data_IF_668817136430
#
_entry.id   IF_668817136430
#
_cell.length_a   1.000
_cell.length_b   1.000
_cell.length_c   1.000
_cell.angle_alpha   90.00
_cell.angle_beta   90.00
_cell.angle_gamma   90.00
#
_symmetry.space_group_name_H-M   'P 1'
#
loop_
_entity.id
_entity.type
_entity.pdbx_description
1 polymer ?
#
# COMPACT_ATOMS: atom_id res chain seq x y z
N UNK A 1 -41.54 18.55 3.84
CA UNK A 1 -41.02 18.44 5.09
C UNK A 1 -39.55 17.74 4.78
N UNK A 2 -38.69 18.35 4.96
CA UNK A 2 -37.61 17.75 4.29
C UNK A 2 -36.34 17.97 4.91
N UNK A 3 -36.43 18.33 6.19
CA UNK A 3 -34.71 18.29 7.31
C UNK A 3 -34.33 16.95 7.53
N UNK A 4 -35.26 15.73 7.78
CA UNK A 4 -34.61 15.04 8.40
C UNK A 4 -33.95 13.89 7.56
N UNK A 5 -33.82 14.15 5.77
CA UNK A 5 -33.08 13.28 5.02
C UNK A 5 -32.02 14.39 4.82
N UNK A 6 -32.04 15.67 5.11
CA UNK A 6 -30.94 16.53 4.66
C UNK A 6 -29.90 16.48 5.99
N UNK A 7 -30.18 15.93 7.03
CA UNK A 7 -29.86 15.72 8.44
C UNK A 7 -28.74 14.09 8.33
N UNK A 8 -29.28 13.72 7.60
CA UNK A 8 -28.98 12.07 7.68
C UNK A 8 -27.41 11.79 6.73
N UNK A 9 -27.72 12.23 5.37
CA UNK A 9 -27.01 12.39 4.17
C UNK A 9 -26.08 13.03 5.19
N UNK A 10 -25.86 14.43 5.95
CA UNK A 10 -25.12 15.16 6.72
C UNK A 10 -24.23 14.71 7.57
N UNK A 11 -25.39 13.64 8.41
CA UNK A 11 -24.09 12.87 9.61
C UNK A 11 -24.02 11.66 8.57
N UNK A 12 -23.95 11.35 7.34
CA UNK A 12 -22.84 10.56 6.54
C UNK A 12 -21.64 10.50 6.04
N UNK A 13 -22.34 12.16 5.45
CA UNK A 13 -21.19 12.82 4.40
C UNK A 13 -19.79 13.48 5.78
N UNK A 14 -20.22 13.85 7.12
CA UNK A 14 -19.39 13.89 8.30
C UNK A 14 -18.84 12.65 9.07
N UNK A 15 -19.16 11.50 8.74
CA UNK A 15 -18.78 9.97 8.91
C UNK A 15 -17.39 9.99 7.91
N UNK A 16 -18.28 10.07 6.56
CA UNK A 16 -17.11 9.68 5.18
C UNK A 16 -15.99 10.69 5.61
N UNK A 17 -16.30 12.07 5.36
CA UNK A 17 -14.98 13.00 5.60
C UNK A 17 -14.29 12.73 7.00
N UNK A 18 -14.86 12.23 7.87
CA UNK A 18 -13.78 11.82 9.04
C UNK A 18 -12.81 10.60 8.70
N UNK A 19 -13.64 9.36 7.44
CA UNK A 19 -12.81 8.84 6.62
C UNK A 19 -11.61 8.93 6.07
N UNK A 20 -11.88 10.30 5.41
CA UNK A 20 -11.01 10.56 4.44
C UNK A 20 -9.73 11.70 5.05
N UNK A 21 -9.52 11.65 6.43
CA UNK A 21 -8.54 12.18 7.11
C UNK A 21 -7.74 11.32 7.41
N UNK A 22 -6.44 11.27 6.43
CA UNK A 22 -5.43 10.10 6.25
C UNK A 22 -6.16 8.82 5.73
N UNK A 23 -5.53 8.63 4.26
CA UNK A 23 -5.37 7.57 3.74
C UNK A 23 -3.94 6.82 4.93
N UNK A 24 -4.05 6.49 5.92
CA UNK A 24 -3.12 5.89 6.65
C UNK A 24 -2.42 4.61 6.00
N UNK A 25 -1.22 4.93 5.38
CA UNK A 25 -0.53 4.08 4.33
C UNK A 25 -0.38 2.93 5.59
N UNK A 26 -0.76 2.17 4.47
CA UNK A 26 -0.65 0.51 5.54
C UNK A 26 0.51 0.01 5.35
N UNK A 27 1.49 -0.03 6.78
CA UNK A 27 2.88 -0.20 6.80
C UNK A 27 2.76 -1.83 5.92
N UNK A 28 3.68 -2.34 4.95
CA UNK A 28 3.46 -3.50 4.62
C UNK A 28 4.24 -4.52 5.42
N UNK A 29 5.41 -4.20 6.16
CA UNK A 29 6.18 -4.68 7.20
C UNK A 29 6.16 -3.86 8.46
N UNK A 30 6.53 -4.64 9.90
CA UNK A 30 7.94 -3.75 10.55
C UNK A 30 7.67 -5.30 11.71
N UNK A 31 9.17 -4.57 11.09
CA UNK A 31 10.56 -5.52 12.28
C UNK A 31 11.18 -5.24 13.38
N UNK A 32 10.29 -5.48 14.68
CA UNK A 32 11.97 -4.77 15.72
C UNK A 32 12.42 -6.03 16.16
N UNK A 33 13.74 -5.78 15.98
CA UNK A 33 15.30 -6.91 16.32
C UNK A 33 15.03 -7.44 18.13
N UNK A 34 14.95 -8.22 18.38
CA UNK A 34 15.17 -9.12 19.74
C UNK A 34 16.82 -9.14 20.46
N UNK A 35 17.27 -8.61 19.63
CA UNK A 35 18.76 -9.03 19.91
C UNK A 35 19.61 -7.63 20.56
N UNK A 36 18.81 -7.02 21.03
CA UNK A 36 19.37 -5.69 22.05
C UNK A 36 18.60 -4.35 22.02
N UNK A 37 18.31 -4.08 22.99
CA UNK A 37 18.01 -2.99 23.93
C UNK A 37 18.98 -1.59 24.10
N UNK A 38 18.26 -0.62 23.64
CA UNK A 38 19.34 1.18 24.24
C UNK A 38 18.34 1.80 25.57
N UNK A 39 18.67 2.81 25.94
CA UNK A 39 18.25 3.13 27.06
C UNK A 39 17.98 4.47 26.22
N UNK A 40 17.21 5.43 27.01
CA UNK A 40 16.37 6.29 26.19
C UNK A 40 17.53 7.64 25.93
N UNK A 41 18.68 7.47 27.22
CA UNK A 41 19.40 8.50 27.42
C UNK A 41 21.01 8.07 27.03
N UNK A 42 20.91 7.04 26.16
CA UNK A 42 22.16 6.49 25.71
C UNK A 42 22.79 7.53 24.71
N UNK A 43 23.79 7.60 24.01
CA UNK A 43 24.72 7.85 23.47
C UNK A 43 24.06 7.17 21.87
N UNK A 44 23.70 6.18 21.91
CA UNK A 44 23.06 5.21 20.77
C UNK A 44 21.37 6.04 20.56
N UNK A 45 21.01 6.06 21.42
CA UNK A 45 19.70 6.84 20.94
C UNK A 45 19.75 8.23 20.70
N UNK A 46 20.92 9.10 20.91
CA UNK A 46 21.55 10.27 20.21
C UNK A 46 21.61 10.17 19.13
N UNK A 47 23.22 9.15 18.53
CA UNK A 47 22.97 8.97 16.92
C UNK A 47 22.17 8.57 16.39
N UNK A 48 20.71 7.74 16.80
CA UNK A 48 20.13 6.94 15.79
C UNK A 48 18.94 8.32 15.39
N UNK A 49 18.79 8.82 16.52
CA UNK A 49 17.63 10.12 16.24
C UNK A 49 18.67 11.13 15.51
N UNK A 50 19.96 11.33 15.68
CA UNK A 50 20.34 12.20 14.72
C UNK A 50 20.37 11.30 13.40
N UNK A 51 20.84 10.16 12.96
CA UNK A 51 21.04 9.78 11.76
C UNK A 51 19.38 9.32 10.94
N UNK A 52 18.59 9.15 11.66
CA UNK A 52 16.93 9.18 10.94
C UNK A 52 16.50 10.26 10.71
N UNK A 53 16.81 11.35 11.59
CA UNK A 53 16.73 12.77 11.50
C UNK A 53 17.21 13.42 10.05
N UNK A 54 18.19 13.46 9.67
CA UNK A 54 18.78 13.31 8.56
C UNK A 54 18.14 12.46 6.84
N UNK A 55 18.03 11.78 7.17
CA UNK A 55 17.13 10.78 5.94
C UNK A 55 16.49 11.83 4.59
N UNK A 56 15.20 12.44 5.55
CA UNK A 56 14.32 13.02 4.48
C UNK A 56 14.99 14.49 3.49
N UNK A 57 16.11 14.67 3.95
CA UNK A 57 16.61 15.95 3.71
C UNK A 57 18.12 15.37 3.07
N UNK A 58 18.90 14.42 2.90
CA UNK A 58 19.88 13.75 2.41
C UNK A 58 19.66 13.74 1.02
N UNK A 59 20.82 14.46 -0.26
CA UNK A 59 20.98 14.71 -1.77
C UNK A 59 20.94 13.39 -1.82
N UNK A 60 21.50 12.05 -1.35
CA UNK A 60 21.42 11.25 -1.96
C UNK A 60 19.91 10.48 -3.23
N UNK A 61 18.98 11.01 -2.10
CA UNK A 61 17.54 10.97 -2.17
C UNK A 61 17.40 11.51 -3.48
N UNK A 62 17.99 12.28 -4.06
CA UNK A 62 17.69 12.74 -5.52
C UNK A 62 18.37 12.27 -7.10
N UNK A 63 19.38 11.32 -6.62
CA UNK A 63 19.42 10.56 -7.59
C UNK A 63 19.41 9.07 -7.34
N UNK A 64 19.63 8.60 -6.24
CA UNK A 64 19.71 7.24 -6.01
C UNK A 64 18.10 6.48 -5.57
N UNK A 65 17.43 7.34 -4.92
CA UNK A 65 16.29 6.90 -4.30
C UNK A 65 16.84 6.00 -3.22
N UNK A 66 18.22 6.19 -2.90
CA UNK A 66 18.58 5.18 -2.01
C UNK A 66 19.79 6.58 -0.58
N UNK A 67 19.39 5.48 0.81
CA UNK A 67 20.03 6.55 1.74
C UNK A 67 21.23 5.26 2.25
N UNK A 68 22.08 6.09 2.23
CA UNK A 68 23.12 4.77 3.85
C UNK A 68 23.97 5.54 3.90
N UNK A 69 24.08 6.01 5.67
CA UNK A 69 25.19 5.96 6.74
C UNK A 69 25.19 5.36 7.92
N UNK A 70 26.29 5.82 8.49
CA UNK A 70 26.29 5.89 9.80
C UNK A 70 27.18 7.08 10.52
N UNK A 71 26.62 6.81 11.89
CA UNK A 71 26.72 7.82 12.81
C UNK A 71 27.00 7.14 14.01
N UNK A 72 28.12 7.39 14.94
CA UNK A 72 28.78 7.23 15.99
C UNK A 72 30.25 6.10 16.15
N UNK A 73 30.67 6.23 17.16
CA UNK A 73 31.71 4.71 16.76
C UNK A 73 30.84 3.78 18.02
N UNK A 74 31.33 2.74 18.16
CA UNK A 74 31.06 0.94 18.35
C UNK A 74 31.61 1.86 20.58
N UNK A 75 31.03 1.42 21.26
CA UNK A 75 29.66 0.62 21.00
C UNK A 75 28.15 1.03 20.65
N UNK A 76 28.78 2.96 20.25
CA UNK A 76 26.79 4.03 20.24
C UNK A 76 26.72 3.69 18.68
N UNK A 77 28.06 3.20 17.85
CA UNK A 77 27.48 3.58 16.14
C UNK A 77 26.40 2.87 15.71
N UNK A 78 26.07 3.47 14.71
CA UNK A 78 23.89 3.39 14.22
C UNK A 78 24.13 2.95 12.89
N UNK A 79 24.00 2.22 11.89
CA UNK A 79 24.01 2.04 10.79
C UNK A 79 22.50 2.38 10.24
N UNK A 80 22.21 2.75 9.26
CA UNK A 80 20.89 3.30 8.43
C UNK A 80 20.93 3.09 6.85
N UNK A 81 20.03 2.32 6.40
CA UNK A 81 19.85 2.09 5.24
C UNK A 81 18.36 2.83 5.09
N UNK A 82 18.25 3.35 3.96
CA UNK A 82 16.56 4.19 3.38
C UNK A 82 16.99 3.37 1.63
N UNK A 83 15.92 2.59 1.60
CA UNK A 83 15.32 2.36 -0.05
C UNK A 83 14.08 2.51 -0.92
N UNK A 84 13.86 3.72 -1.62
CA UNK A 84 13.06 4.02 -2.28
C UNK A 84 12.62 3.37 -3.32
N UNK A 85 11.19 2.93 -3.52
CA UNK A 85 11.02 2.29 -5.28
C UNK A 85 11.72 3.18 -6.63
N UNK A 86 12.36 1.89 -7.02
CA UNK A 86 12.83 3.04 -8.13
C UNK A 86 12.29 3.78 -9.51
N UNK A 87 10.99 3.34 -9.34
CA UNK A 87 10.26 4.74 -10.15
C UNK A 87 9.46 5.85 -9.73
N UNK A 88 9.63 6.22 -8.28
CA UNK A 88 9.36 7.12 -7.39
C UNK A 88 10.49 8.49 -7.74
N UNK A 89 9.22 9.89 -7.86
CA UNK A 89 9.58 10.85 -7.88
C UNK A 89 10.48 11.30 -6.78
N UNK A 90 11.02 12.17 -6.52
CA UNK A 90 12.02 12.32 -5.51
C UNK A 90 11.06 13.24 -4.47
N UNK A 91 10.20 13.80 -4.36
CA UNK A 91 9.29 14.39 -3.40
C UNK A 91 8.84 13.01 -2.85
N UNK A 92 7.59 12.34 -3.48
CA UNK A 92 7.33 10.98 -3.41
C UNK A 92 8.10 9.94 -2.04
N UNK A 93 9.59 9.61 -2.79
CA UNK A 93 10.34 8.97 -1.98
C UNK A 93 10.63 9.66 -0.75
N UNK A 94 10.82 11.12 -0.55
CA UNK A 94 11.40 12.04 0.42
C UNK A 94 9.95 11.27 1.86
N UNK A 95 9.07 11.84 1.00
CA UNK A 95 8.15 11.90 1.49
C UNK A 95 7.56 10.31 2.63
N UNK A 96 7.83 9.53 1.56
CA UNK A 96 7.90 8.05 2.23
C UNK A 96 8.83 8.00 3.11
N UNK A 97 9.92 7.84 3.58
CA UNK A 97 11.17 7.87 4.24
C UNK A 97 10.77 8.55 5.54
N UNK A 98 10.76 9.65 5.01
CA UNK A 98 10.27 11.07 6.58
C UNK A 98 8.89 10.06 7.46
N UNK A 99 7.37 9.53 6.53
CA UNK A 99 6.86 8.89 7.28
C UNK A 99 7.40 7.47 7.99
N UNK A 100 7.85 6.75 7.43
CA UNK A 100 8.74 5.62 7.85
C UNK A 100 9.49 6.01 9.34
N UNK A 101 10.39 7.20 9.41
CA UNK A 101 11.30 7.25 10.33
C UNK A 101 10.10 7.82 11.75
N UNK A 102 9.03 8.31 11.43
CA UNK A 102 8.10 8.62 12.64
C UNK A 102 7.32 7.40 12.80
N UNK A 103 7.24 6.62 11.72
CA UNK A 103 6.45 5.52 11.96
C UNK A 103 6.94 4.27 12.99
N UNK A 104 8.49 4.24 12.74
CA UNK A 104 9.36 3.01 12.67
C UNK A 104 9.62 3.50 14.11
N UNK A 105 10.00 4.24 14.80
CA UNK A 105 10.53 5.19 15.82
C UNK A 105 9.05 4.73 17.05
N UNK A 106 8.25 5.15 16.76
CA UNK A 106 6.98 4.83 17.59
C UNK A 106 6.75 3.14 17.63
N UNK A 107 7.02 2.52 16.40
CA UNK A 107 6.97 0.87 16.72
C UNK A 107 7.64 0.22 17.54
N UNK A 108 9.45 0.76 17.02
CA UNK A 108 10.74 0.12 18.16
C UNK A 108 10.87 1.48 18.87
N UNK A 109 10.55 1.51 20.25
CA UNK A 109 11.02 2.77 20.80
C UNK A 109 12.19 2.47 21.23
N UNK A 110 13.01 1.29 21.59
CA UNK A 110 14.23 1.01 22.36
C UNK A 110 15.54 -0.27 21.55
N UNK A 111 14.49 -1.13 20.53
CA UNK A 111 15.49 -1.61 19.88
C UNK A 111 16.52 -1.04 19.30
N UNK A 112 18.17 -2.18 18.93
CA UNK A 112 18.90 -1.64 18.23
C UNK A 112 19.29 -1.97 16.90
N UNK A 113 18.20 -2.35 16.69
CA UNK A 113 17.87 -2.89 14.80
C UNK A 113 15.85 -2.62 14.91
N UNK A 114 15.88 -2.16 13.84
CA UNK A 114 14.57 -1.91 13.12
C UNK A 114 14.23 -2.41 11.83
N UNK A 115 13.29 -3.09 11.14
CA UNK A 115 13.06 -2.40 9.79
C UNK A 115 11.68 -2.14 9.77
N UNK A 116 11.06 -1.17 8.89
CA UNK A 116 10.09 -0.74 8.64
C UNK A 116 9.79 -0.70 7.38
N UNK A 117 8.75 -0.87 6.39
CA UNK A 117 8.34 -0.42 4.47
C UNK A 117 6.96 -0.31 4.41
N UNK A 118 6.88 0.14 3.43
CA UNK A 118 5.78 0.59 2.47
C UNK A 118 5.81 -0.14 1.17
N UNK A 119 4.61 0.12 0.51
CA UNK A 119 4.78 -0.42 -1.22
C UNK A 119 6.17 0.57 -1.79
N UNK A 120 6.19 1.84 -1.39
CA UNK A 120 6.91 2.45 -1.88
C UNK A 120 8.43 3.05 -1.25
N UNK A 121 8.79 2.46 -0.10
CA UNK A 121 9.66 2.41 0.46
C UNK A 121 10.12 1.48 1.33
N UNK A 122 11.40 1.27 2.47
CA UNK A 122 12.09 0.70 3.21
C UNK A 122 12.72 1.75 4.05
N UNK A 123 12.99 1.16 5.69
CA UNK A 123 13.60 1.79 6.52
C UNK A 123 14.80 1.04 7.22
N UNK A 124 15.75 0.70 7.33
CA UNK A 124 16.50 -0.47 8.55
C UNK A 124 17.30 0.66 9.21
N UNK A 125 17.50 0.54 10.47
CA UNK A 125 18.55 0.79 11.23
C UNK A 125 19.50 -0.50 11.95
N UNK A 126 20.63 -0.35 12.30
CA UNK A 126 21.23 -1.74 13.25
C UNK A 126 22.35 -0.70 13.69
N UNK A 127 22.40 -1.80 14.86
CA UNK A 127 24.10 -1.72 15.31
C UNK A 127 25.39 -2.23 14.85
N UNK A 128 25.07 -3.20 13.99
CA UNK A 128 25.81 -4.04 13.21
C UNK A 128 25.90 -2.99 11.92
N UNK A 129 27.26 -4.04 11.30
CA UNK A 129 27.62 -3.35 9.80
C UNK A 129 26.43 -3.88 8.65
N UNK A 130 25.67 -2.98 8.17
CA UNK A 130 24.84 -3.03 6.88
C UNK A 130 24.89 -2.85 6.28
N UNK A 131 26.35 -1.98 5.84
CA UNK A 131 26.33 -1.07 4.32
C UNK A 131 27.16 -2.23 3.63
N UNK A 132 26.92 -2.30 2.02
CA UNK A 132 27.94 -2.74 0.96
C UNK A 132 28.16 -3.83 1.62
N UNK A 133 27.03 -4.88 1.91
CA UNK A 133 27.62 -6.29 1.89
C UNK A 133 25.79 -6.42 1.82
N UNK A 134 25.37 -7.82 1.10
CA UNK A 134 24.28 -8.32 1.03
C UNK A 134 23.73 -8.99 2.19
N UNK A 135 22.18 -8.55 2.73
CA UNK A 135 21.95 -8.84 3.84
C UNK A 135 20.59 -9.63 2.90
N UNK A 136 20.66 -10.89 3.45
CA UNK A 136 19.24 -11.69 2.49
C UNK A 136 18.16 -12.37 3.54
N UNK A 137 18.16 -11.45 4.90
CA UNK A 137 17.58 -11.13 6.22
C UNK A 137 15.38 -11.24 5.73
N UNK A 138 14.91 -12.20 5.53
CA UNK A 138 13.57 -11.94 5.32
C UNK A 138 13.12 -10.97 6.32
N UNK A 139 12.22 -9.91 5.85
CA UNK A 139 10.88 -8.96 6.19
C UNK A 139 9.70 -9.47 5.65
N UNK A 140 9.49 -10.14 4.74
CA UNK A 140 7.33 -10.05 3.88
C UNK A 140 7.57 -10.64 3.22
N UNK A 141 6.44 -11.67 3.01
CA UNK A 141 5.86 -12.37 2.14
C UNK A 141 4.19 -12.10 1.94
N UNK A 142 3.94 -11.68 0.83
CA UNK A 142 2.40 -11.72 0.43
C UNK A 142 1.97 -11.93 -0.55
N UNK A 143 0.89 -12.75 -0.92
CA UNK A 143 0.41 -13.05 -1.90
C UNK A 143 -0.90 -12.57 -2.16
N UNK A 144 -1.96 -12.43 -3.60
CA UNK A 144 -2.86 -13.12 -3.72
C UNK A 144 -3.69 -13.96 -3.90
N UNK A 145 -4.79 -14.54 -2.86
CA UNK A 145 -5.56 -15.34 -3.17
C UNK A 145 -6.30 -16.05 -4.31
N UNK A 146 -6.30 -15.00 -5.73
CA UNK A 146 -6.62 -15.70 -6.60
C UNK A 146 -5.63 -16.12 -7.47
N UNK A 147 -6.10 -17.37 -8.31
CA UNK A 147 -5.25 -18.25 -9.24
C UNK A 147 -5.27 -17.69 -10.26
N UNK A 148 -4.38 -17.97 -11.28
CA UNK A 148 -4.59 -17.57 -12.79
C UNK A 148 -5.06 -18.72 -13.53
N UNK A 149 -6.24 -18.67 -14.14
CA UNK A 149 -6.62 -19.48 -15.06
C UNK A 149 -5.67 -20.67 -15.63
N UNK A 150 -4.83 -20.73 -16.19
CA UNK A 150 -3.64 -21.92 -16.04
C UNK A 150 -2.82 -21.45 -15.60
N UNK A 151 -2.74 -21.73 -14.66
CA UNK A 151 -1.28 -21.66 -13.45
C UNK A 151 0.08 -22.39 -13.98
N UNK A 152 0.14 -22.69 -14.64
CA UNK A 152 1.06 -24.04 -15.31
C UNK A 152 1.90 -22.52 -16.78
N UNK A 153 1.40 -22.10 -17.45
CA UNK A 153 1.44 -21.54 -18.30
C UNK A 153 1.76 -19.87 -17.79
N UNK A 154 1.10 -19.59 -16.57
CA UNK A 154 1.21 -18.45 -15.91
C UNK A 154 2.81 -18.28 -15.22
N UNK A 155 3.15 -19.35 -14.33
CA UNK A 155 4.47 -19.35 -13.74
C UNK A 155 5.71 -19.30 -14.88
N UNK A 156 5.39 -19.76 -16.47
CA UNK A 156 6.29 -20.37 -16.73
C UNK A 156 6.50 -18.79 -17.72
N UNK A 157 5.37 -18.15 -18.22
CA UNK A 157 5.67 -16.62 -18.22
C UNK A 157 6.19 -15.39 -17.70
N UNK A 158 6.07 -15.66 -16.38
CA UNK A 158 6.38 -14.80 -14.99
C UNK A 158 7.76 -15.15 -14.92
N UNK A 159 8.14 -16.96 -14.43
CA UNK A 159 9.79 -16.80 -14.53
C UNK A 159 10.86 -16.57 -15.51
N UNK A 160 9.90 -16.44 -16.69
CA UNK A 160 10.99 -16.06 -18.17
C UNK A 160 11.36 -14.45 -17.86
N UNK A 161 9.78 -13.83 -17.13
CA UNK A 161 10.07 -12.13 -16.74
C UNK A 161 10.82 -11.85 -15.93
N UNK A 162 10.31 -12.77 -14.37
CA UNK A 162 11.43 -12.19 -13.77
C UNK A 162 13.00 -12.13 -13.50
N UNK A 163 13.54 -13.60 -14.87
CA UNK A 163 14.53 -13.56 -14.47
C UNK A 163 15.52 -12.40 -15.49
N UNK A 164 14.63 -12.19 -16.64
CA UNK A 164 15.10 -11.01 -17.16
C UNK A 164 14.89 -9.66 -16.48
N UNK A 165 14.07 -9.47 -15.41
CA UNK A 165 13.53 -8.39 -14.49
C UNK A 165 15.48 -8.79 -13.61
N UNK A 166 15.35 -9.84 -13.26
CA UNK A 166 17.02 -10.07 -12.48
C UNK A 166 18.52 -9.67 -12.61
N UNK A 167 17.94 -10.09 -14.33
CA UNK A 167 19.47 -9.38 -15.15
C UNK A 167 19.48 -8.02 -14.93
N UNK A 168 18.89 -7.35 -15.70
CA UNK A 168 18.60 -5.97 -15.32
C UNK A 168 18.56 -5.36 -14.38
N UNK A 169 18.17 -5.47 -13.27
CA UNK A 169 18.22 -4.70 -12.26
C UNK A 169 19.45 -5.47 -11.25
N UNK A 170 20.14 -6.35 -11.39
CA UNK A 170 21.41 -6.79 -10.66
C UNK A 170 23.04 -5.78 -11.76
N UNK A 171 22.58 -5.84 -13.13
CA UNK A 171 23.34 -5.17 -13.51
C UNK A 171 22.98 -3.39 -13.69
N UNK A 172 22.44 -3.34 -13.35
CA UNK A 172 21.64 -1.77 -13.17
C UNK A 172 22.33 -0.83 -12.97
N UNK A 173 21.78 0.84 -13.28
CA UNK A 173 22.49 1.66 -12.92
C UNK A 173 22.01 2.39 -11.64
N UNK A 174 21.89 3.06 -11.17
CA UNK A 174 21.94 4.23 -9.89
C UNK A 174 20.95 3.62 -8.50
N UNK A 175 19.72 2.86 -9.51
CA UNK A 175 18.51 2.43 -8.13
C UNK A 175 18.74 1.08 -8.22
N UNK A 176 19.50 0.31 -9.06
CA UNK A 176 19.16 -1.17 -9.25
C UNK A 176 18.28 -1.52 -9.48
N UNK A 177 17.07 -0.68 -10.26
CA UNK A 177 15.65 -1.20 -10.38
C UNK A 177 15.43 -1.33 -11.78
N UNK A 178 14.64 -2.37 -11.65
CA UNK A 178 13.82 -2.95 -13.24
C UNK A 178 12.34 -3.01 -13.20
N UNK A 179 11.73 -2.86 -13.98
CA UNK A 179 10.30 -3.31 -14.10
C UNK A 179 9.82 -2.92 -15.28
N UNK A 180 8.97 -4.14 -15.65
CA UNK A 180 8.04 -4.68 -17.10
C UNK A 180 6.99 -5.15 -17.02
N UNK A 181 6.24 -4.93 -17.92
CA UNK A 181 4.92 -6.05 -18.61
C UNK A 181 4.64 -6.70 -19.49
N UNK A 182 4.21 -7.50 -19.35
CA UNK A 182 4.15 -8.86 -20.63
C UNK A 182 2.54 -9.71 -20.60
N UNK A 183 2.15 -9.57 -21.70
CA UNK A 183 1.01 -10.33 -21.95
C UNK A 183 0.98 -11.97 -21.18
N UNK A 184 0.09 -12.37 -20.54
CA UNK A 184 -0.14 -13.79 -20.36
C UNK A 184 -1.28 -14.14 -21.60
N UNK A 185 -2.62 -13.53 -21.69
CA UNK A 185 -3.22 -13.58 -22.51
C UNK A 185 -3.55 -12.18 -23.35
N UNK A 186 -4.80 -12.59 -24.35
CA UNK A 186 -5.00 -11.18 -24.64
C UNK A 186 -5.98 -10.17 -24.14
N UNK A 187 -6.03 -10.52 -22.90
CA UNK A 187 -6.67 -9.42 -21.92
C UNK A 187 -6.03 -9.49 -20.52
N UNK A 188 -4.91 -10.26 -20.23
CA UNK A 188 -4.28 -10.30 -18.85
C UNK A 188 -3.03 -10.12 -19.28
N UNK A 189 -2.12 -8.95 -18.08
CA UNK A 189 -1.05 -8.86 -18.73
C UNK A 189 -0.63 -8.87 -17.03
N UNK A 190 1.09 -9.22 -16.50
CA UNK A 190 1.63 -9.68 -15.89
C UNK A 190 2.67 -7.97 -15.61
N UNK A 191 2.98 -7.31 -14.47
CA UNK A 191 3.11 -6.25 -14.18
C UNK A 191 4.24 -6.57 -13.33
N UNK A 192 5.61 -6.74 -13.22
CA UNK A 192 6.32 -6.54 -12.17
C UNK A 192 7.57 -5.94 -11.84
N UNK A 193 8.45 -6.14 -10.86
CA UNK A 193 9.03 -4.74 -10.72
C UNK A 193 10.19 -5.93 -9.63
N UNK A 194 11.25 -5.48 -10.10
CA UNK A 194 12.57 -6.41 -9.00
C UNK A 194 13.78 -5.05 -8.72
N UNK A 195 14.25 -5.23 -7.32
CA UNK A 195 15.20 -4.25 -7.19
C UNK A 195 15.83 -3.96 -6.24
N UNK A 196 17.33 -3.87 -5.85
CA UNK A 196 18.43 -4.49 -4.95
C UNK A 196 18.38 -2.72 -4.24
N UNK A 197 19.21 -2.85 -3.16
CA UNK A 197 19.83 -2.01 -2.43
C UNK A 197 20.74 -1.81 -3.95
N UNK A 198 20.99 -0.40 -3.76
CA UNK A 198 22.20 0.70 -4.84
C UNK A 198 24.53 -0.39 -4.56
N UNK A 199 24.06 -0.66 -3.06
CA UNK A 199 25.71 -0.55 -2.38
C UNK A 199 26.08 -2.05 -2.08
N UNK A 200 25.25 -2.89 -2.88
CA UNK A 200 25.79 -4.51 -3.32
C UNK A 200 26.32 -4.75 -4.42
N UNK A 201 27.03 -5.70 -4.50
CA UNK A 201 27.51 -6.08 -5.79
C UNK A 201 26.29 -6.60 -6.85
N UNK A 202 26.57 -6.80 -8.20
CA UNK A 202 25.67 -7.00 -9.20
C UNK A 202 25.27 -8.66 -9.03
N UNK A 203 26.78 -9.58 -8.52
CA UNK A 203 26.41 -10.55 -8.41
C UNK A 203 25.21 -11.52 -7.22
N UNK A 204 25.68 -10.12 -6.01
CA UNK A 204 24.81 -10.42 -4.95
C UNK A 204 23.35 -9.98 -5.04
N UNK A 205 22.91 -8.64 -5.82
CA UNK A 205 21.42 -8.76 -6.40
C UNK A 205 21.18 -9.82 -7.11
N UNK A 206 21.79 -10.42 -7.98
CA UNK A 206 21.32 -11.26 -8.72
C UNK A 206 21.02 -12.37 -7.49
N UNK A 207 22.01 -12.95 -6.62
CA UNK A 207 21.47 -13.63 -5.70
C UNK A 207 20.30 -13.56 -4.74
N UNK A 208 20.46 -12.65 -4.03
CA UNK A 208 19.18 -12.24 -3.47
C UNK A 208 18.01 -12.26 -3.80
N UNK A 209 17.65 -11.78 -5.28
CA UNK A 209 16.56 -11.92 -6.38
C UNK A 209 16.01 -13.40 -6.36
N UNK A 210 17.22 -13.61 -6.28
CA UNK A 210 16.95 -15.35 -6.80
C UNK A 210 16.32 -16.25 -5.23
N UNK A 211 16.68 -15.88 -4.12
CA UNK A 211 16.40 -16.10 -3.30
C UNK A 211 15.05 -15.43 -2.52
N UNK A 212 14.80 -14.19 -3.65
CA UNK A 212 13.03 -13.67 -3.21
C UNK A 212 12.30 -14.63 -3.87
N UNK A 213 12.90 -15.21 -5.39
CA UNK A 213 12.33 -16.11 -6.15
C UNK A 213 11.35 -17.10 -5.40
N UNK A 214 13.04 -17.63 -5.13
CA UNK A 214 13.21 -19.12 -4.78
C UNK A 214 11.81 -19.57 -3.34
N UNK A 215 12.00 -18.69 -2.47
CA UNK A 215 11.06 -18.12 -1.69
C UNK A 215 9.77 -18.28 -1.84
N UNK A 216 9.17 -17.48 -2.72
CA UNK A 216 8.07 -17.59 -3.41
C UNK A 216 7.44 -19.03 -3.88
N UNK A 217 8.22 -19.19 -4.86
CA UNK A 217 7.68 -20.41 -5.46
C UNK A 217 7.82 -22.00 -4.36
N UNK A 218 8.74 -21.70 -3.60
CA UNK A 218 8.27 -22.63 -2.50
C UNK A 218 7.19 -22.75 -1.64
N UNK A 219 6.58 -21.59 -1.12
CA UNK A 219 5.75 -21.39 -0.23
C UNK A 219 4.07 -21.26 -0.76
N UNK A 220 4.05 -22.33 -1.70
CA UNK A 220 2.43 -22.13 -2.50
C UNK A 220 1.76 -21.06 -2.70
N UNK A 221 2.54 -20.07 -3.24
CA UNK A 221 1.93 -18.78 -4.47
C UNK A 221 2.07 -19.64 -5.61
N UNK A 222 2.55 -20.75 -6.11
CA UNK A 222 2.18 -21.50 -7.53
C UNK A 222 0.80 -21.09 -8.41
N UNK A 223 0.95 -20.30 -9.38
CA UNK A 223 -0.67 -20.09 -10.19
C UNK A 223 -1.05 -19.08 -9.48
N UNK A 224 -0.43 -18.10 -8.37
CA UNK A 224 -1.37 -16.77 -7.72
C UNK A 224 -0.69 -15.90 -9.06
N UNK A 225 -2.00 -14.81 -8.67
CA UNK A 225 -1.74 -13.77 -10.11
C UNK A 225 -1.05 -12.74 -9.63
N UNK A 226 -0.60 -12.33 -8.24
CA UNK A 226 0.44 -11.83 -7.50
C UNK A 226 0.98 -11.88 -5.94
N UNK A 227 2.06 -11.67 -6.22
CA UNK A 227 2.92 -11.84 -4.70
C UNK A 227 4.08 -10.86 -4.71
N UNK A 228 4.52 -10.42 -3.55
CA UNK A 228 5.70 -9.82 -3.18
C UNK A 228 6.83 -10.61 -2.19
N UNK A 229 7.88 -10.53 -2.71
CA UNK A 229 9.01 -10.87 -1.60
C UNK A 229 9.97 -9.81 -1.18
N UNK A 230 9.68 -9.73 -0.07
CA UNK A 230 10.79 -8.26 0.46
C UNK A 230 11.49 -9.08 1.74
N UNK A 231 13.26 -8.93 0.90
CA UNK A 231 14.03 -9.35 1.92
C UNK A 231 14.92 -7.84 2.46
N UNK A 232 15.99 -7.71 3.15
CA UNK A 232 16.80 -6.97 3.70
C UNK A 232 17.58 -5.85 2.14
N UNK A 233 18.09 -6.72 1.57
CA UNK A 233 18.68 -5.66 0.18
C UNK A 233 18.09 -6.47 -1.04
N UNK A 234 16.73 -6.79 -0.85
CA UNK A 234 16.15 -6.56 -2.37
C UNK A 234 14.57 -7.03 -2.06
N UNK A 235 13.99 -6.43 -3.29
CA UNK A 235 12.38 -6.85 -3.31
C UNK A 235 11.84 -6.83 -5.02
N UNK A 236 10.90 -8.31 -4.66
CA UNK A 236 10.48 -8.42 -5.78
C UNK A 236 9.01 -8.17 -5.27
N UNK A 237 8.34 -7.82 -6.98
CA UNK A 237 6.78 -7.55 -6.67
C UNK A 237 5.83 -8.32 -8.43
N UNK A 238 5.05 -8.78 -8.36
CA UNK A 238 4.72 -8.93 -9.67
C UNK A 238 2.45 -8.86 -9.21
N UNK A 239 2.05 -8.30 -10.09
CA UNK A 239 0.48 -7.87 -9.33
C UNK A 239 -0.06 -7.92 -11.54
N UNK A 240 -1.39 -8.22 -11.22
CA UNK A 240 -2.16 -8.54 -12.43
C UNK A 240 -2.48 -6.57 -13.18
N UNK A 241 -2.04 -5.89 -12.24
CA UNK A 241 -2.46 -4.51 -12.01
C UNK A 241 -0.92 -3.44 -12.10
N UNK A 242 -0.91 -2.37 -13.19
CA UNK A 242 0.20 -1.65 -13.34
C UNK A 242 -0.02 -0.99 -11.31
N UNK A 243 1.09 -0.97 -10.93
CA UNK A 243 1.60 -0.42 -9.64
C UNK A 243 2.43 0.22 -9.94
N UNK A 244 3.59 0.24 -10.84
CA UNK A 244 4.35 1.25 -10.95
C UNK A 244 4.55 2.56 -11.76
N UNK A 245 5.20 3.36 -11.92
CA UNK A 245 5.02 4.58 -13.10
C UNK A 245 5.98 3.99 -13.98
N UNK A 246 5.67 4.53 -15.57
CA UNK A 246 6.37 3.91 -16.50
C UNK A 246 7.64 4.24 -16.66
N UNK A 247 8.91 3.86 -16.68
CA UNK A 247 9.77 4.41 -16.98
C UNK A 247 10.56 4.41 -18.26
N UNK A 248 11.25 5.48 -18.38
CA UNK A 248 11.51 5.82 -19.96
C UNK A 248 12.30 4.54 -21.01
N UNK A 249 12.55 3.61 -20.38
CA UNK A 249 12.91 2.02 -21.32
C UNK A 249 11.87 1.51 -21.25
N UNK A 250 10.57 1.46 -21.12
CA UNK A 250 9.45 0.57 -21.43
C UNK A 250 9.09 1.24 -22.78
N UNK A 251 9.31 -0.08 -23.99
CA UNK A 251 8.76 -0.39 -25.56
C UNK A 251 7.45 0.74 -25.60
N UNK A 252 7.26 1.55 -26.16
CA UNK A 252 5.85 2.38 -26.50
C UNK A 252 4.45 1.59 -26.50
N UNK A 253 3.53 2.00 -25.66
CA UNK A 253 2.44 1.32 -26.38
C UNK A 253 2.04 1.86 -27.68
N UNK A 254 1.19 0.82 -28.55
CA UNK A 254 0.98 1.34 -30.20
C UNK A 254 -0.08 2.67 -29.62
N UNK A 255 -0.39 3.59 -30.57
CA UNK A 255 -1.10 4.92 -30.26
C UNK A 255 -2.93 4.47 -30.75
N UNK A 256 -3.45 4.85 -29.27
CA UNK A 256 -4.96 4.77 -29.42
C UNK A 256 -5.38 5.98 -30.19
N UNK A 257 -6.67 5.59 -31.12
CA UNK A 257 -7.17 6.87 -31.68
C UNK A 257 -7.68 7.85 -30.96
N UNK A 258 -7.56 9.39 -31.15
CA UNK A 258 -8.24 9.92 -30.37
C UNK A 258 -9.18 10.62 -31.11
N UNK A 259 -10.07 10.86 -30.70
CA UNK A 259 -11.59 11.40 -30.89
C UNK A 259 -11.72 13.22 -30.64
N UNK A 260 -12.01 13.58 -31.48
CA UNK A 260 -11.81 15.31 -31.40
C UNK A 260 -12.85 15.66 -30.40
N UNK A 261 -12.52 17.20 -29.43
CA UNK A 261 -13.30 18.00 -28.95
C UNK A 261 -13.89 18.82 -29.17
N UNK A 262 -14.92 18.83 -28.41
CA UNK A 262 -16.11 19.68 -29.02
C UNK A 262 -16.42 21.11 -28.38
N UNK A 263 -16.62 21.87 -29.03
CA UNK A 263 -16.46 23.59 -28.64
C UNK A 263 -16.94 23.92 -27.56
N UNK A 264 -16.96 25.57 -26.68
CA UNK A 264 -17.52 25.74 -25.73
C UNK A 264 -18.75 26.69 -26.20
N UNK A 265 -20.06 26.50 -26.43
CA UNK A 265 -21.06 27.65 -26.75
C UNK A 265 -21.55 28.75 -25.54
N UNK A 266 -21.32 30.02 -25.78
CA UNK A 266 -21.65 31.07 -25.11
C UNK A 266 -22.92 31.37 -24.82
N UNK A 267 -23.22 31.94 -24.18
CA UNK A 267 -25.04 32.54 -23.72
C UNK A 267 -25.20 33.09 -22.68
N UNK A 268 -24.51 34.54 -22.62
CA UNK A 268 -25.44 35.88 -21.94
C UNK A 268 -26.61 35.63 -20.81
N UNK A 269 -25.57 36.58 -19.71
CA UNK A 269 -26.59 37.15 -18.49
C UNK A 269 -27.81 37.91 -19.19
N UNK A 270 -28.77 37.87 -18.26
CA UNK A 270 -29.98 38.59 -18.08
C UNK A 270 -30.30 38.68 -16.66
N UNK A 271 -30.14 40.13 -15.87
CA UNK A 271 -30.89 40.24 -14.65
C UNK A 271 -31.71 40.83 -14.69
N UNK A 272 -32.35 40.72 -13.02
CA UNK A 272 -33.15 41.91 -12.63
C UNK A 272 -33.64 41.78 -11.39
N UNK A 273 -33.22 42.89 -10.44
CA UNK A 273 -33.66 42.62 -8.74
C UNK A 273 -34.94 42.28 -8.65
N UNK A 274 -35.29 41.81 -7.22
CA UNK A 274 -36.27 42.72 -6.48
C UNK A 274 -36.27 42.27 -5.36
N UNK A 275 -36.67 42.90 -4.06
CA UNK A 275 -36.20 43.46 -2.70
C UNK A 275 -37.22 43.07 -1.63
N UNK A 276 -37.12 41.98 -0.77
CA UNK A 276 -38.40 42.26 0.54
C UNK A 276 -37.29 41.52 1.79
N UNK A 277 -37.62 42.53 2.63
CA UNK A 277 -36.94 42.66 3.72
C UNK A 277 -37.44 42.11 5.21
N UNK A 278 -37.04 41.03 5.73
CA UNK A 278 -37.67 40.87 7.52
C UNK A 278 -36.24 40.11 7.63
N UNK A 279 -36.04 41.41 9.46
CA UNK A 279 -34.92 40.61 10.14
C UNK A 279 -35.64 40.69 11.72
N UNK A 280 -34.80 39.48 12.30
CA UNK A 280 -34.42 39.39 13.53
C UNK A 280 -35.32 38.05 14.39
N UNK A 281 -34.80 37.32 15.50
CA UNK A 281 -34.17 37.08 16.57
C UNK A 281 -34.06 35.40 16.72
N UNK A 282 -32.71 35.16 16.71
CA UNK A 282 -32.14 34.96 17.83
C UNK A 282 -31.89 33.38 18.92
N UNK A 283 -31.16 32.95 18.94
CA UNK A 283 -30.79 31.99 19.99
C UNK A 283 -31.31 30.88 20.42
N UNK A 284 -31.00 29.89 20.44
CA UNK A 284 -31.38 28.20 21.20
C UNK A 284 -31.23 27.30 20.21
N UNK A 285 -29.79 26.81 19.43
CA UNK A 285 -29.61 25.52 19.77
C UNK A 285 -28.20 24.53 19.74
N UNK A 286 -27.60 25.54 20.51
CA UNK A 286 -25.94 25.27 20.89
C UNK A 286 -26.28 24.06 22.00
N UNK A 287 -26.66 24.35 22.96
CA UNK A 287 -26.42 23.86 24.16
C UNK A 287 -26.74 22.17 23.78
N UNK A 288 -28.23 22.14 22.57
CA UNK A 288 -28.85 20.39 22.68
C UNK A 288 -28.04 20.16 21.37
N UNK A 289 -27.09 21.01 20.50
CA UNK A 289 -26.40 20.22 19.92
C UNK A 289 -25.14 19.59 20.20
N UNK A 290 -24.43 20.87 21.41
CA UNK A 290 -23.73 20.21 22.24
C UNK A 290 -23.78 18.66 23.40
N UNK A 291 -24.82 18.80 23.70
CA UNK A 291 -25.50 17.58 24.45
C UNK A 291 -25.74 16.35 23.32
N UNK A 292 -26.35 16.35 22.71
CA UNK A 292 -26.22 15.46 21.37
C UNK A 292 -24.51 14.96 21.35
N UNK A 293 -23.88 16.04 20.52
CA UNK A 293 -22.62 15.62 20.32
C UNK A 293 -21.95 14.85 21.48
N UNK A 294 -22.17 15.08 23.19
CA UNK A 294 -21.49 14.67 23.81
C UNK A 294 -21.87 12.96 24.15
N UNK A 295 -24.05 13.06 24.14
CA UNK A 295 -24.17 11.72 24.17
C UNK A 295 -23.91 10.56 22.78
N UNK A 296 -23.51 11.20 21.76
CA UNK A 296 -22.76 10.52 20.82
C UNK A 296 -21.43 9.79 21.10
N UNK A 297 -20.66 11.02 21.01
CA UNK A 297 -19.23 10.59 21.87
C UNK A 297 -19.26 9.74 23.05
N UNK A 298 -20.48 9.57 23.98
CA UNK A 298 -20.31 8.57 25.30
C UNK A 298 -21.04 7.36 24.66
N UNK A 299 -21.78 7.33 23.29
CA UNK A 299 -22.44 5.89 22.74
C UNK A 299 -20.84 5.58 21.75
N UNK A 300 -20.17 6.30 21.63
CA UNK A 300 -18.98 5.80 20.84
C UNK A 300 -17.79 5.02 21.75
N UNK A 301 -18.11 5.68 22.86
CA UNK A 301 -16.47 5.55 23.61
C UNK A 301 -17.20 3.72 24.19
N UNK A 302 -18.87 3.94 25.20
CA UNK A 302 -18.79 2.82 25.10
C UNK A 302 -19.34 1.71 24.02
N UNK A 303 -19.18 1.77 22.60
CA UNK A 303 -19.19 0.93 21.55
C UNK A 303 -17.90 0.54 21.75
N UNK A 304 -16.23 1.33 21.67
CA UNK A 304 -15.83 0.76 21.57
C UNK A 304 -15.14 -0.03 23.09
N UNK A 305 -15.27 0.17 24.18
CA UNK A 305 -15.22 -0.45 25.15
C UNK A 305 -15.68 -2.34 24.61
N UNK A 306 -16.82 -2.57 24.00
CA UNK A 306 -17.22 -3.56 23.67
C UNK A 306 -16.41 -4.04 22.72
N UNK A 307 -15.63 -3.62 21.66
CA UNK A 307 -15.18 -3.83 20.57
C UNK A 307 -13.41 -3.86 20.78
N UNK A 308 -13.10 -4.14 22.19
CA UNK A 308 -11.78 -4.41 22.76
C UNK A 308 -11.64 -5.63 22.88
N UNK A 309 -12.89 -6.37 22.79
CA UNK A 309 -12.59 -8.31 22.48
C UNK A 309 -13.12 -8.65 20.63
N UNK A 310 -12.86 -7.89 19.57
CA UNK A 310 -13.38 -8.17 18.75
C UNK A 310 -11.87 -8.09 17.92
N UNK A 311 -11.34 -8.89 17.46
CA UNK A 311 -10.04 -9.20 16.57
C UNK A 311 -10.46 -8.50 15.18
N UNK A 312 -8.98 -8.15 14.58
CA UNK A 312 -8.96 -7.23 13.28
C UNK A 312 -9.83 -7.89 12.25
N UNK A 313 -10.41 -7.13 11.96
CA UNK A 313 -11.02 -7.47 10.65
C UNK A 313 -10.43 -7.28 9.34
N UNK A 314 -10.53 -8.87 8.82
CA UNK A 314 -9.66 -8.82 7.57
C UNK A 314 -10.84 -7.87 6.37
N UNK A 315 -9.68 -7.13 6.04
CA UNK A 315 -9.90 -6.21 4.67
C UNK A 315 -11.12 -5.77 4.30
N UNK A 316 -11.85 -4.65 4.80
CA UNK A 316 -13.18 -4.35 4.55
C UNK A 316 -13.35 -4.24 3.18
N UNK A 317 -12.33 -2.88 3.07
CA UNK A 317 -12.37 -2.34 1.32
C UNK A 317 -12.63 -3.46 0.57
N UNK A 318 -11.82 -4.55 0.12
CA UNK A 318 -11.85 -5.75 -0.98
C UNK A 318 -13.36 -6.19 -0.66
N UNK A 319 -13.41 -6.56 0.27
CA UNK A 319 -14.94 -7.21 0.45
C UNK A 319 -16.35 -6.36 -0.10
N UNK A 320 -16.46 -4.85 0.21
CA UNK A 320 -17.01 -3.61 0.33
C UNK A 320 -17.10 -4.09 -1.66
N UNK A 321 -16.00 -3.79 -2.41
CA UNK A 321 -16.21 -3.96 -3.76
C UNK A 321 -16.16 -4.98 -4.49
N UNK A 322 -15.81 -6.22 -3.79
CA UNK A 322 -16.60 -7.62 -4.48
C UNK A 322 -18.18 -7.38 -4.67
N UNK A 323 -18.43 -7.29 -3.22
CA UNK A 323 -19.88 -7.25 -3.26
C UNK A 323 -20.86 -5.75 -4.34
N UNK A 324 -19.83 -4.80 -4.24
CA UNK A 324 -20.05 -3.74 -5.43
C UNK A 324 -20.41 -4.23 -6.29
N UNK A 325 -19.47 -4.80 -7.13
CA UNK A 325 -19.01 -5.37 -8.50
C UNK A 325 -19.87 -6.60 -8.59
N UNK A 326 -20.47 -7.35 -7.79
CA UNK A 326 -21.06 -8.80 -8.36
C UNK A 326 -22.71 -8.14 -7.95
N UNK A 327 -23.15 -7.36 -8.16
CA UNK A 327 -24.30 -6.42 -7.76
C UNK A 327 -25.27 -6.74 -6.34
N UNK A 328 -24.01 -6.66 -5.17
CA UNK A 328 -24.77 -7.42 -4.45
C UNK A 328 -24.53 -6.19 -3.05
N UNK A 329 -24.23 -5.00 -3.46
CA UNK A 329 -23.61 -3.85 -3.07
C UNK A 329 -24.71 -4.10 -1.94
N UNK A 330 -25.47 -4.04 -1.75
CA UNK A 330 -27.00 -4.23 -0.81
C UNK A 330 -26.72 -4.65 0.84
N UNK A 331 -26.19 -5.82 0.49
CA UNK A 331 -25.66 -6.89 1.74
C UNK A 331 -24.62 -6.28 2.40
N UNK A 332 -23.82 -4.97 2.20
CA UNK A 332 -23.18 -4.50 3.07
C UNK A 332 -23.79 -3.24 3.50
N UNK A 333 -25.08 -2.65 3.23
CA UNK A 333 -26.23 -1.85 3.92
C UNK A 333 -27.00 -2.66 5.24
N UNK A 334 -26.38 -2.18 6.24
CA UNK A 334 -27.10 -2.57 7.47
C UNK A 334 -28.49 -2.84 7.49
N UNK A 335 -29.24 -4.13 8.22
CA UNK A 335 -30.68 -4.14 7.60
C UNK A 335 -31.58 -2.86 8.37
N UNK A 336 -31.09 -2.18 9.23
CA UNK A 336 -31.93 -1.36 9.99
C UNK A 336 -31.84 0.27 8.82
N UNK A 337 -30.93 -0.06 8.08
CA UNK A 337 -31.01 1.25 6.88
C UNK A 337 -31.73 0.60 5.72
N UNK A 338 -32.07 -0.66 5.74
CA UNK A 338 -32.80 -0.88 4.38
C UNK A 338 -34.32 -1.10 4.28
N UNK A 339 -34.92 -0.11 5.08
CA UNK A 339 -36.12 -0.12 5.40
C UNK A 339 -37.08 1.37 3.59
N UNK A 340 -36.44 1.89 3.11
CA UNK A 340 -36.80 2.35 2.16
C UNK A 340 -35.78 1.92 1.11
N UNK A 341 -36.27 2.14 -0.09
CA UNK A 341 -35.76 1.64 -1.65
C UNK A 341 -35.14 2.50 -2.05
N UNK A 342 -35.88 3.77 -1.45
CA UNK A 342 -34.97 5.25 -1.97
C UNK A 342 -33.63 5.55 -1.30
N UNK A 343 -33.70 4.94 0.09
CA UNK A 343 -32.66 5.32 0.79
C UNK A 343 -31.53 4.01 0.88
N UNK A 344 -31.76 2.85 -0.04
CA UNK A 344 -30.98 2.30 -0.59
C UNK A 344 -29.86 2.31 -1.54
N UNK A 345 -30.82 2.83 -3.02
CA UNK A 345 -30.08 3.59 -3.89
C UNK A 345 -29.30 4.49 -3.98
N UNK A 346 -29.58 5.54 -2.98
CA UNK A 346 -28.59 6.63 -1.96
C UNK A 346 -27.45 5.75 -1.36
N UNK A 347 -27.36 5.05 -0.65
CA UNK A 347 -26.41 4.36 0.22
C UNK A 347 -25.12 3.33 -0.97
N UNK A 348 -26.04 2.92 -2.00
CA UNK A 348 -25.36 2.08 -2.69
C UNK A 348 -24.18 3.23 -3.77
N UNK A 349 -25.23 4.39 -4.36
CA UNK A 349 -24.69 5.52 -5.06
C UNK A 349 -22.84 5.86 -3.94
N UNK A 350 -23.43 5.92 -2.91
CA UNK A 350 -22.29 6.34 -1.23
C UNK A 350 -21.32 5.13 -1.55
N UNK A 351 -21.57 4.17 -1.83
CA UNK A 351 -20.74 3.16 -2.01
C UNK A 351 -19.40 2.94 -2.74
N UNK A 352 -20.33 3.40 -3.84
CA UNK A 352 -19.67 3.46 -5.36
C UNK A 352 -19.02 4.42 -5.37
N UNK A 353 -19.15 5.76 -4.68
CA UNK A 353 -18.20 7.43 -4.68
C UNK A 353 -17.27 6.64 -3.67
N UNK A 354 -17.63 6.22 -2.87
CA UNK A 354 -16.49 5.83 -1.47
C UNK A 354 -15.34 5.24 -2.39
N UNK A 355 -16.00 3.64 -3.00
CA UNK A 355 -14.75 3.17 -3.96
C UNK A 355 -13.88 3.81 -4.89
N UNK A 356 -14.48 5.24 -5.45
CA UNK A 356 -13.85 5.94 -6.20
C UNK A 356 -12.82 6.93 -5.29
N UNK A 357 -13.31 7.35 -3.83
CA UNK A 357 -12.65 7.87 -3.00
C UNK A 357 -11.03 7.08 -2.70
N UNK A 358 -11.29 5.98 -2.23
CA UNK A 358 -10.08 5.35 -1.85
C UNK A 358 -9.24 4.55 -2.80
N UNK A 359 -9.06 4.84 -4.11
CA UNK A 359 -8.36 4.70 -5.27
C UNK A 359 -6.83 4.39 -5.03
N UNK A 360 -6.03 3.87 -5.11
CA UNK A 360 -4.45 2.99 -5.07
C UNK A 360 -4.00 4.46 -5.80
N UNK A 361 -4.15 4.82 -6.93
CA UNK A 361 -3.33 5.93 -8.05
C UNK A 361 -4.19 7.47 -7.55
N UNK A 362 -3.34 8.33 -7.03
CA UNK A 362 -4.07 9.41 -6.61
C UNK A 362 -4.85 10.16 -7.89
N UNK A 363 -4.51 10.25 -8.72
CA UNK A 363 -4.68 10.77 -10.00
C UNK A 363 -6.33 9.95 -10.24
N UNK A 364 -6.45 8.63 -10.37
CA UNK A 364 -7.66 8.53 -10.25
C UNK A 364 -9.07 8.54 -9.42
N UNK A 365 -8.81 9.43 -8.20
CA UNK A 365 -9.68 9.84 -7.19
C UNK A 365 -10.00 11.11 -7.32
N UNK A 366 -11.48 11.44 -7.65
CA UNK A 366 -12.60 12.16 -7.46
C UNK A 366 -12.23 13.64 -6.94
N UNK A 367 -11.94 15.00 -7.39
CA UNK A 367 -11.99 15.98 -6.43
C UNK A 367 -13.18 16.10 -5.83
N UNK A 368 -13.23 16.68 -4.85
CA UNK A 368 -14.29 17.00 -3.67
C UNK A 368 -15.28 17.67 -4.46
N UNK A 369 -15.12 18.50 -5.77
CA UNK A 369 -16.56 19.11 -6.26
C UNK A 369 -16.90 18.27 -7.18
N UNK A 370 -16.07 17.14 -7.34
CA UNK A 370 -17.08 16.05 -8.60
C UNK A 370 -17.61 15.30 -7.45
N UNK A 371 -16.94 15.02 -6.32
CA UNK A 371 -17.65 13.96 -5.39
C UNK A 371 -19.36 14.93 -4.74
N UNK A 372 -19.13 15.96 -4.94
CA UNK A 372 -20.49 16.84 -4.74
C UNK A 372 -21.35 17.11 -5.55
N UNK A 373 -20.85 16.97 -6.89
CA UNK A 373 -21.92 17.39 -8.28
C UNK A 373 -22.48 15.35 -8.30
N UNK A 374 -21.54 14.05 -8.10
CA UNK A 374 -21.89 12.94 -8.01
C UNK A 374 -22.48 12.40 -6.82
N UNK A 375 -22.98 13.02 -5.97
CA UNK A 375 -23.74 12.68 -4.68
C UNK A 375 -25.17 13.28 -4.53
N UNK A 376 -25.45 14.64 -5.83
CA UNK A 376 -26.22 15.40 -5.43
C UNK A 376 -26.91 15.33 -6.82
N UNK A 377 -26.59 15.12 -8.17
CA UNK A 377 -27.07 14.49 -9.76
C UNK A 377 -27.46 13.21 -10.26
N UNK A 378 -28.33 12.49 -10.18
CA UNK A 378 -28.95 11.42 -10.26
C UNK A 378 -28.43 10.80 -12.08
N UNK A 379 -28.10 12.15 -13.25
CA UNK A 379 -28.47 12.35 -14.34
C UNK A 379 -26.81 12.13 -14.91
N UNK A 380 -25.96 11.73 -14.21
CA UNK A 380 -24.25 11.92 -14.35
C UNK A 380 -23.95 10.70 -14.32
N UNK A 381 -22.96 9.93 -14.87
CA UNK A 381 -22.76 8.70 -15.40
C UNK A 381 -21.16 8.28 -14.48
N UNK A 382 -21.32 7.69 -13.48
CA UNK A 382 -20.42 7.71 -12.58
C UNK A 382 -18.83 7.17 -13.23
N UNK A 383 -17.60 7.09 -13.17
CA UNK A 383 -16.62 6.03 -13.64
C UNK A 383 -16.72 4.95 -12.75
N UNK A 384 -16.36 3.47 -13.37
CA UNK A 384 -15.91 2.31 -12.88
C UNK A 384 -14.82 2.31 -11.32
N UNK A 385 -15.38 1.85 -10.30
CA UNK A 385 -13.87 1.82 -9.51
C UNK A 385 -13.15 0.56 -9.68
N UNK A 386 -12.21 1.22 -10.01
CA UNK A 386 -10.48 0.01 -10.01
C UNK A 386 -10.97 -0.73 -9.45
N UNK A 387 -10.15 -2.06 -9.46
CA UNK A 387 -10.39 -3.05 -8.25
C UNK A 387 -9.16 -2.43 -7.26
N UNK A 388 -10.01 -2.64 -6.10
CA UNK A 388 -8.49 -2.33 -5.39
C UNK A 388 -7.00 -3.06 -4.86
N UNK A 389 -6.49 -2.39 -4.49
CA UNK A 389 -5.08 -3.57 -4.13
C UNK A 389 -5.58 -4.78 -3.34
N UNK A 390 -5.28 -5.86 -4.03
CA UNK A 390 -5.47 -6.71 -2.94
C UNK A 390 -5.13 -6.96 -1.62
N UNK A 391 -5.69 -7.38 -0.53
CA UNK A 391 -4.94 -7.79 0.32
C UNK A 391 -4.14 -9.22 0.54
N UNK A 392 -2.56 -8.48 0.80
CA UNK A 392 -2.05 -10.10 0.87
C UNK A 392 -2.30 -10.84 2.35
N UNK A 393 -2.45 -12.44 2.34
CA UNK A 393 -2.32 -12.84 3.10
C UNK A 393 -0.78 -13.25 3.88
N UNK A 394 -0.77 -12.69 5.09
CA UNK A 394 0.53 -12.65 5.88
C UNK A 394 0.69 -14.14 6.11
N UNK A 395 1.80 -15.08 5.96
CA UNK A 395 2.27 -15.46 6.31
C UNK A 395 3.11 -15.19 7.58
N UNK A 396 3.18 -15.01 8.79
CA UNK A 396 4.21 -15.48 9.98
C UNK A 396 3.84 -14.26 10.97
N UNK A 397 3.58 -15.45 12.66
CA UNK A 397 3.34 -14.63 13.09
C UNK A 397 4.81 -14.34 14.15
N UNK A 398 5.10 -13.21 14.83
CA UNK A 398 6.20 -12.75 15.11
C UNK A 398 6.87 -13.66 15.99
N UNK A 399 6.84 -14.99 16.22
CA UNK A 399 7.37 -15.67 17.22
C UNK A 399 8.33 -16.81 16.56
N UNK A 400 8.00 -16.77 15.21
CA UNK A 400 9.09 -18.00 14.79
C UNK A 400 10.80 -17.93 14.90
N UNK A 401 11.48 -18.72 15.01
CA UNK A 401 13.22 -18.57 15.31
C UNK A 401 13.67 -18.96 14.19
N UNK A 402 14.87 -18.30 14.16
CA UNK A 402 16.04 -18.12 12.32
C UNK A 402 16.55 -19.59 12.80
N UNK A 403 16.13 -20.45 13.09
CA UNK A 403 16.64 -22.32 13.42
C UNK A 403 16.14 -22.87 12.71
N UNK A 404 14.43 -23.03 12.61
CA UNK A 404 13.87 -23.74 11.82
C UNK A 404 13.89 -23.41 9.90
N UNK A 405 14.59 -22.18 9.86
CA UNK A 405 14.35 -22.10 7.97
C UNK A 405 15.33 -22.74 7.62
N UNK A 406 16.26 -23.41 8.07
CA UNK A 406 17.83 -23.73 7.98
C UNK A 406 17.21 -24.97 7.62
N UNK A 407 16.21 -25.81 8.52
CA UNK A 407 15.75 -27.00 8.11
C UNK A 407 14.61 -27.44 6.60
N UNK A 408 13.88 -26.10 6.65
CA UNK A 408 13.10 -26.29 4.77
C UNK A 408 13.94 -26.03 3.87
N UNK A 409 15.21 -25.30 4.12
CA UNK A 409 16.20 -25.29 3.13
C UNK A 409 16.58 -26.59 2.60
N UNK A 410 17.07 -27.49 3.54
CA UNK A 410 17.61 -28.61 3.11
C UNK A 410 16.93 -29.96 3.10
N UNK A 411 16.03 -30.05 3.46
CA UNK A 411 14.58 -30.87 2.49
C UNK A 411 14.81 -30.83 1.07
N UNK A 412 14.89 -29.93 0.87
CA UNK A 412 14.63 -28.78 -0.92
C UNK A 412 16.18 -29.93 -1.36
N UNK A 413 17.17 -30.13 -0.59
CA UNK A 413 18.16 -30.85 -1.58
C UNK A 413 18.78 -31.93 -1.26
N UNK A 414 17.70 -32.40 -0.52
CA UNK A 414 17.66 -34.26 -0.86
C UNK A 414 17.04 -35.23 -1.53
N UNK A 415 16.54 -34.14 -2.56
CA UNK A 415 14.85 -34.59 -3.42
C UNK A 415 15.55 -34.88 -4.91
N UNK A 416 17.25 -34.75 -4.86
CA UNK A 416 17.77 -34.72 -6.18
C UNK A 416 18.82 -36.13 -6.70
N UNK A 417 19.22 -37.06 -5.10
CA UNK A 417 20.10 -37.85 -4.98
C UNK A 417 19.76 -39.17 -4.83
N UNK A 418 18.71 -39.51 -5.55
CA UNK A 418 17.59 -41.28 -5.19
C UNK A 418 17.49 -41.43 -6.72
N UNK A 419 18.00 -41.55 -7.64
CA UNK A 419 18.17 -41.70 -9.10
C UNK A 419 19.27 -42.63 -9.20
N UNK A 420 19.61 -43.63 -8.96
CA UNK A 420 20.69 -44.76 -9.61
C UNK A 420 20.78 -45.93 -8.61
N UNK A 421 20.69 -47.00 -8.71
CA UNK A 421 20.50 -48.62 -8.31
C UNK A 421 19.31 -48.65 -8.08
N UNK A 422 18.79 -49.12 -9.10
CA UNK A 422 18.25 -50.39 -9.28
C UNK A 422 17.39 -50.98 -10.65
N UNK A 423 18.13 -51.62 -11.10
CA UNK A 423 17.82 -52.92 -11.99
C UNK A 423 19.29 -53.70 -11.86
N UNK A 424 18.73 -54.94 -11.10
CA UNK A 424 18.91 -56.25 -11.66
C UNK A 424 18.04 -57.46 -11.09
#
# INVERSE_FOLDING_TARGET
MDYPRLCICFLFILNFLVCLTTPQSEFRFNRCSTSGNYTSNSTYATNLKGLLSSIPTSSDLNSDGFFNASIGRNPDQVYAIGLCRGDLAVPSCRSCLNDTVQAITQACPNQKEASRGYDNCMLRFSNRNILGSMDDGFLYLGWNEINATNPTQFDAVLRDLLLDLRDRAAAGGVRKFAADVVNYTSLSKIYATEQCTPDISEMDCGRCLDMARNFMTGYATSGTVGATSIRNSCVLRFEPYQFYQPTADATPPPPEPQSPPDTPGTLRARGNNNRSRTIIAILIPTASAVLIVVLICLFIKLRKRKQRNVKSPRSTHFKAWKYWREGAGSNLIDPVLRADSGSIRDIIRCIHVGLLCVQENVASRPTMASIVLMLNSFSITLPLPSEPAFFMHSSIDPEFPLSEYNLVAKDSNLSTSKSKYAMR
#
